data_IF_145295736287
#
_entry.id   IF_145295736287
#
_cell.length_a   1.000
_cell.length_b   1.000
_cell.length_c   1.000
_cell.angle_alpha   90.00
_cell.angle_beta   90.00
_cell.angle_gamma   90.00
#
_symmetry.space_group_name_H-M   'P 1'
#
loop_
_entity.id
_entity.type
_entity.pdbx_description
1 polymer ?
#
# COMPACT_ATOMS: atom_id res chain seq x y z
N UNK A 1 -20.45 -36.00 32.01
CA UNK A 1 -19.67 -36.35 31.60
C UNK A 1 -18.57 -35.59 30.82
N UNK A 2 -17.24 -35.13 31.65
CA UNK A 2 -16.48 -34.10 30.64
C UNK A 2 -15.34 -35.42 30.22
N UNK A 3 -15.25 -35.36 28.62
CA UNK A 3 -13.68 -35.54 27.83
C UNK A 3 -12.91 -33.86 27.82
N UNK A 4 -11.60 -33.88 28.10
CA UNK A 4 -10.44 -33.15 27.54
C UNK A 4 -9.83 -34.13 27.33
N UNK A 5 -8.90 -33.14 26.42
CA UNK A 5 -7.64 -33.98 25.29
C UNK A 5 -7.51 -33.07 24.28
N UNK A 6 -6.67 -31.60 24.28
CA UNK A 6 -5.70 -31.00 23.97
C UNK A 6 -4.82 -31.61 22.59
N UNK A 7 -4.58 -30.72 21.96
CA UNK A 7 -4.05 -30.89 20.50
C UNK A 7 -3.28 -29.49 19.90
N UNK A 8 -2.37 -29.01 21.09
CA UNK A 8 -1.25 -27.97 20.55
C UNK A 8 -0.37 -28.67 19.81
N UNK A 9 -0.24 -28.46 18.86
CA UNK A 9 1.12 -28.79 17.77
C UNK A 9 1.80 -27.75 17.65
N UNK A 10 2.79 -27.54 17.98
CA UNK A 10 3.99 -26.52 17.74
C UNK A 10 4.70 -27.26 16.68
N UNK A 11 4.53 -25.70 15.64
CA UNK A 11 5.10 -25.83 14.55
C UNK A 11 6.77 -25.53 14.69
N UNK A 12 7.31 -26.45 14.83
CA UNK A 12 8.80 -26.29 14.95
C UNK A 12 9.52 -25.25 14.08
N UNK A 13 10.45 -24.14 14.17
CA UNK A 13 11.55 -23.12 13.75
C UNK A 13 12.65 -24.73 13.39
N UNK A 14 12.23 -24.87 11.90
CA UNK A 14 13.59 -24.93 11.35
C UNK A 14 14.58 -24.05 9.98
N UNK A 15 15.42 -23.48 10.62
CA UNK A 15 16.24 -22.34 9.98
C UNK A 15 17.55 -23.46 9.73
N UNK A 16 17.85 -24.19 8.80
CA UNK A 16 19.68 -24.18 8.78
C UNK A 16 19.89 -24.12 7.36
N UNK A 17 20.91 -22.79 6.97
CA UNK A 17 21.74 -23.42 6.20
C UNK A 17 21.78 -24.02 4.44
N UNK A 18 22.02 -23.24 3.70
CA UNK A 18 23.01 -23.91 2.09
C UNK A 18 23.99 -22.27 2.34
N UNK A 19 24.94 -22.98 2.62
CA UNK A 19 26.48 -22.34 1.96
C UNK A 19 26.57 -22.88 0.75
N UNK A 20 27.60 -21.63 -0.17
CA UNK A 20 28.88 -22.30 -1.01
C UNK A 20 28.47 -21.86 -2.08
N UNK A 21 29.42 -20.85 -3.59
CA UNK A 21 30.11 -20.35 -2.87
C UNK A 21 30.85 -19.42 -3.97
N UNK A 22 31.34 -18.31 -3.83
CA UNK A 22 31.54 -17.56 -5.05
C UNK A 22 32.91 -16.61 -4.95
N UNK A 23 34.07 -16.91 -5.00
CA UNK A 23 34.91 -15.63 -4.48
C UNK A 23 35.18 -15.30 -5.84
N UNK A 24 35.27 -13.93 -6.07
CA UNK A 24 36.05 -13.54 -6.88
C UNK A 24 36.59 -11.88 -6.28
N UNK A 25 37.91 -11.18 -6.47
CA UNK A 25 38.89 -10.75 -5.93
C UNK A 25 38.78 -9.41 -5.70
N UNK A 26 38.62 -8.79 -4.45
CA UNK A 26 39.78 -7.21 -4.52
C UNK A 26 39.45 -5.97 -5.24
N UNK A 27 38.92 -5.01 -4.76
CA UNK A 27 39.78 -4.02 -5.05
C UNK A 27 39.01 -3.40 -3.85
N UNK A 28 40.08 -2.69 -3.41
CA UNK A 28 40.01 -1.43 -2.36
C UNK A 28 40.04 0.04 -2.38
N UNK A 29 39.19 0.68 -1.43
CA UNK A 29 39.34 2.27 -0.98
C UNK A 29 39.39 3.24 -2.39
N UNK A 30 38.15 4.32 -1.86
CA UNK A 30 37.98 5.49 -1.60
C UNK A 30 36.73 5.95 -1.19
N UNK A 31 36.86 6.46 0.25
CA UNK A 31 36.27 7.27 0.92
C UNK A 31 35.56 8.56 -0.20
N UNK A 32 34.36 8.58 0.12
CA UNK A 32 33.51 9.94 0.23
C UNK A 32 32.20 9.41 1.73
N UNK A 33 32.51 10.32 2.52
CA UNK A 33 31.74 10.64 3.54
C UNK A 33 30.52 11.80 2.94
N UNK A 34 29.11 11.27 2.59
CA UNK A 34 28.08 11.77 2.37
C UNK A 34 27.46 11.35 3.13
N UNK A 35 27.36 11.96 4.57
CA UNK A 35 27.25 12.76 5.22
C UNK A 35 26.04 13.80 4.21
N UNK A 36 25.37 13.58 3.56
CA UNK A 36 24.19 14.73 3.19
C UNK A 36 22.69 14.02 3.55
N UNK A 37 22.62 14.89 4.56
CA UNK A 37 21.00 15.36 5.12
C UNK A 37 20.09 15.31 3.67
N UNK A 38 19.45 14.22 3.51
CA UNK A 38 18.99 14.70 2.03
C UNK A 38 17.78 13.76 1.79
N UNK A 39 16.73 13.17 2.69
CA UNK A 39 15.56 12.66 1.96
C UNK A 39 15.23 13.38 0.91
N UNK A 40 15.42 12.85 -0.21
CA UNK A 40 15.21 13.61 -1.33
C UNK A 40 13.94 12.80 -1.72
N UNK A 41 13.02 13.86 -0.91
CA UNK A 41 11.50 13.60 -1.52
C UNK A 41 11.31 14.22 -2.85
N UNK A 42 10.90 12.72 -3.36
CA UNK A 42 10.72 12.39 -4.82
C UNK A 42 9.41 12.46 -4.83
N UNK A 43 9.08 13.86 -5.38
CA UNK A 43 8.00 14.36 -5.92
C UNK A 43 7.67 13.30 -7.31
N UNK A 44 6.22 13.30 -7.43
CA UNK A 44 5.83 12.54 -8.55
C UNK A 44 5.19 13.50 -9.43
N UNK A 45 6.27 13.39 -10.57
CA UNK A 45 6.14 13.96 -11.85
C UNK A 45 4.61 14.10 -12.28
N UNK A 46 4.19 15.10 -13.25
CA UNK A 46 3.17 15.89 -13.47
C UNK A 46 2.02 14.35 -14.37
N UNK A 47 2.91 14.32 -15.30
CA UNK A 47 2.14 13.28 -15.82
C UNK A 47 1.42 12.03 -14.74
N UNK A 48 2.52 11.63 -13.98
CA UNK A 48 1.69 10.41 -12.92
C UNK A 48 0.66 10.72 -11.74
N UNK A 49 0.75 12.05 -11.68
CA UNK A 49 -0.53 12.57 -11.25
C UNK A 49 -1.44 12.84 -11.72
N UNK A 50 -1.36 12.97 -12.79
CA UNK A 50 -2.82 13.25 -13.94
C UNK A 50 -3.29 11.85 -14.16
N UNK A 51 -2.49 10.57 -14.65
CA UNK A 51 -2.70 9.30 -14.30
C UNK A 51 -3.55 8.84 -13.25
N UNK A 52 -3.02 9.20 -12.29
CA UNK A 52 -3.30 8.70 -10.84
C UNK A 52 -5.20 9.06 -10.42
N UNK A 53 -5.20 10.80 -10.91
CA UNK A 53 -5.86 11.44 -10.94
C UNK A 53 -7.16 10.61 -11.61
N UNK A 54 -7.26 10.60 -13.03
CA UNK A 54 -7.99 9.35 -13.81
C UNK A 54 -7.76 8.04 -13.09
N UNK A 55 -7.43 7.40 -12.36
CA UNK A 55 -7.45 5.87 -11.59
C UNK A 55 -8.53 6.67 -10.28
N UNK A 56 -8.18 7.24 -9.75
CA UNK A 56 -9.42 8.18 -8.57
C UNK A 56 -10.86 8.44 -9.55
N UNK A 57 -10.37 8.69 -9.96
CA UNK A 57 -12.24 9.12 -11.08
C UNK A 57 -13.03 7.76 -11.37
N UNK A 58 -12.06 7.28 -12.04
CA UNK A 58 -12.71 5.73 -12.62
C UNK A 58 -13.28 4.90 -11.33
N UNK A 59 -12.16 4.72 -10.27
CA UNK A 59 -12.45 4.04 -9.29
C UNK A 59 -13.72 4.27 -8.42
N UNK A 60 -14.10 5.76 -8.72
CA UNK A 60 -15.61 6.78 -7.99
C UNK A 60 -16.35 6.57 -8.97
N UNK A 61 -16.34 6.54 -10.01
CA UNK A 61 -17.51 5.84 -10.79
C UNK A 61 -18.24 4.73 -10.82
N UNK A 62 -17.15 3.96 -10.92
CA UNK A 62 -17.42 2.16 -10.00
C UNK A 62 -18.46 2.38 -9.12
N UNK A 63 -17.41 2.93 -8.16
CA UNK A 63 -17.92 2.89 -6.52
C UNK A 63 -19.34 3.69 -6.40
N UNK A 64 -19.92 4.55 -7.41
CA UNK A 64 -21.00 5.27 -7.09
C UNK A 64 -22.36 4.13 -7.88
N UNK A 65 -21.92 3.57 -9.28
CA UNK A 65 -22.85 3.00 -9.86
C UNK A 65 -23.41 1.63 -9.00
N UNK A 66 -21.90 1.42 -8.62
CA UNK A 66 -21.96 0.04 -7.54
C UNK A 66 -22.91 0.00 -6.66
N UNK A 67 -23.46 1.33 -5.97
CA UNK A 67 -24.35 2.19 -5.08
C UNK A 67 -25.87 1.99 -5.20
N UNK A 68 -25.90 2.29 -6.89
CA UNK A 68 -27.14 2.70 -7.29
C UNK A 68 -27.42 0.98 -7.91
N UNK A 69 -26.70 0.45 -8.13
CA UNK A 69 -27.14 -1.08 -8.58
C UNK A 69 -27.25 -2.22 -7.21
N UNK A 70 -26.69 -1.85 -6.02
CA UNK A 70 -27.02 -2.58 -4.58
C UNK A 70 -28.02 -1.51 -3.92
N UNK A 71 -28.42 -0.74 -3.79
CA UNK A 71 -29.55 -0.16 -2.97
C UNK A 71 -30.39 0.96 -4.24
N UNK A 72 -31.27 0.26 -5.09
CA UNK A 72 -32.18 0.55 -6.18
C UNK A 72 -33.36 1.38 -5.48
N UNK A 73 -33.78 1.12 -4.26
CA UNK A 73 -35.26 1.44 -3.77
C UNK A 73 -34.49 2.26 -2.20
N UNK A 74 -34.07 2.05 -2.03
CA UNK A 74 -33.80 2.44 -0.44
C UNK A 74 -33.10 4.14 -0.77
N UNK A 75 -33.52 4.97 -1.19
CA UNK A 75 -32.71 6.37 -0.95
C UNK A 75 -31.59 6.62 -0.46
N UNK A 76 -32.46 6.43 1.25
CA UNK A 76 -30.88 6.78 2.54
C UNK A 76 -29.81 5.47 2.20
N UNK A 77 -30.43 4.85 2.24
CA UNK A 77 -28.84 3.90 1.81
C UNK A 77 -27.93 4.09 0.38
N UNK A 78 -28.52 4.34 -0.59
CA UNK A 78 -27.66 4.31 -1.55
C UNK A 78 -27.29 6.18 -1.15
N UNK A 79 -27.75 6.84 -0.46
CA UNK A 79 -27.11 8.12 -0.64
C UNK A 79 -25.75 8.15 0.77
N UNK A 80 -26.12 7.40 1.84
CA UNK A 80 -24.64 7.12 2.46
C UNK A 80 -23.77 6.34 1.81
N UNK A 81 -23.81 5.58 0.59
CA UNK A 81 -22.88 4.95 0.21
C UNK A 81 -22.18 5.63 -0.48
N UNK A 82 -23.03 6.16 -1.76
CA UNK A 82 -22.26 7.52 -2.37
C UNK A 82 -21.65 8.55 -1.76
N UNK A 83 -21.93 9.01 -0.58
CA UNK A 83 -21.21 9.57 0.19
C UNK A 83 -19.67 9.54 0.59
N UNK A 84 -19.55 7.78 0.68
CA UNK A 84 -18.60 6.88 1.46
C UNK A 84 -17.76 6.88 0.24
N UNK A 85 -18.26 6.86 -1.40
CA UNK A 85 -17.23 6.66 -2.26
C UNK A 85 -16.66 8.27 -2.69
N UNK A 86 -17.32 9.24 -2.52
CA UNK A 86 -17.13 10.59 -2.47
C UNK A 86 -15.63 10.77 -1.77
N UNK A 87 -16.24 10.66 -0.45
CA UNK A 87 -14.87 10.24 0.70
C UNK A 87 -14.09 9.80 0.42
N UNK A 88 -13.89 8.73 -0.27
CA UNK A 88 -12.51 7.84 -1.02
C UNK A 88 -12.02 8.89 -1.96
N UNK A 89 -12.70 9.02 -2.55
CA UNK A 89 -12.37 9.74 -3.82
C UNK A 89 -11.44 11.03 -3.37
N UNK A 90 -11.73 12.15 -2.19
CA UNK A 90 -11.46 13.15 -1.88
C UNK A 90 -10.28 12.79 -1.50
N UNK A 91 -10.09 11.52 -0.30
CA UNK A 91 -8.85 11.43 0.45
C UNK A 91 -7.80 10.52 -0.69
N UNK A 92 -8.02 9.85 -1.88
CA UNK A 92 -7.53 9.60 -3.13
C UNK A 92 -6.74 10.60 -3.89
N UNK A 93 -7.58 11.48 -4.15
CA UNK A 93 -6.84 12.99 -4.67
C UNK A 93 -5.87 13.41 -3.88
N UNK A 94 -6.16 13.87 -2.50
CA UNK A 94 -5.15 14.14 -1.49
C UNK A 94 -4.32 13.83 -1.66
N UNK A 95 -3.88 12.51 -1.50
CA UNK A 95 -2.72 11.93 -1.49
C UNK A 95 -1.81 11.73 -2.77
N UNK A 96 -2.68 11.74 -3.66
CA UNK A 96 -1.81 12.73 -4.84
C UNK A 96 -1.13 13.95 -4.77
N UNK A 97 -1.63 14.82 -4.31
CA UNK A 97 -0.98 16.45 -3.97
C UNK A 97 -0.45 16.61 -2.95
N UNK A 98 -0.71 15.61 -2.08
CA UNK A 98 0.31 15.28 -0.74
C UNK A 98 1.35 14.36 -0.48
N UNK A 99 1.88 13.88 -1.40
CA UNK A 99 3.09 13.08 -1.51
C UNK A 99 4.42 13.50 -1.37
N UNK A 100 4.70 13.45 -0.09
CA UNK A 100 6.64 12.88 -0.39
C UNK A 100 6.09 11.44 -0.24
N UNK A 101 6.79 10.68 -1.28
CA UNK A 101 6.96 9.65 -0.80
C UNK A 101 7.20 8.96 0.43
N UNK A 102 6.71 8.41 0.78
CA UNK A 102 6.48 7.73 2.59
C UNK A 102 6.22 6.04 2.00
N UNK A 103 7.83 6.16 2.44
CA UNK A 103 8.09 4.53 2.22
C UNK A 103 7.36 3.70 3.45
N UNK A 104 6.76 2.64 3.14
CA UNK A 104 6.07 2.26 4.03
C UNK A 104 6.85 1.11 4.96
N UNK A 105 8.18 0.96 4.48
CA UNK A 105 9.14 0.30 5.93
C UNK A 105 10.52 0.71 5.80
N UNK A 106 10.25 1.86 6.86
CA UNK A 106 11.52 2.91 7.39
C UNK A 106 11.01 2.94 9.03
#
# INVERSE_FOLDING_TARGET
MHRKLLGVGAFLLFATFGMLSGVARVAPSKTIALQGDGLQRQEMSEEEKERRREECARMYEYCYDACTKRHPKEPPARGRCQDDCSKKNTECMKKIESNPIEDPDY
#
